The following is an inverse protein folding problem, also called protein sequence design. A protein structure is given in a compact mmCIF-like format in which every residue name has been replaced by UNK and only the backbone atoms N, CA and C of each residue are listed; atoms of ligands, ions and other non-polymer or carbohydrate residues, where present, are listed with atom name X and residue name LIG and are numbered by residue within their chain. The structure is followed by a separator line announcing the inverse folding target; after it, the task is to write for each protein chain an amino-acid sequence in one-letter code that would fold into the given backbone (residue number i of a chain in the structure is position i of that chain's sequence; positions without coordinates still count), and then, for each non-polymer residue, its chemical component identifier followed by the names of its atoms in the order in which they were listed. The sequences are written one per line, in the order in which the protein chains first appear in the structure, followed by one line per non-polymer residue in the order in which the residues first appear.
data_IF_526426106752
#
_entry.id   IF_526426106752
#
_cell.length_a   1.000
_cell.length_b   1.000
_cell.length_c   1.000
_cell.angle_alpha   90.00
_cell.angle_beta   90.00
_cell.angle_gamma   90.00
#
_symmetry.space_group_name_H-M   'P 1'
#
loop_
_entity.id
_entity.type
_entity.pdbx_description
1 polymer ?
#
# COMPACT_ATOMS: atom_id res chain seq x y z
N UNK A 1 -9.36 -44.41 4.21
CA UNK A 1 -10.35 -44.56 3.35
C UNK A 1 -11.17 -44.84 3.62
N UNK A 2 -12.38 -45.71 4.37
CA UNK A 2 -13.69 -45.78 5.12
C UNK A 2 -14.45 -44.45 5.21
N UNK A 3 -13.73 -44.06 6.66
CA UNK A 3 -13.52 -42.48 6.76
C UNK A 3 -13.98 -41.31 6.33
N UNK A 4 -12.71 -40.94 5.39
CA UNK A 4 -12.43 -39.75 4.22
C UNK A 4 -14.02 -40.08 3.81
N UNK A 5 -14.44 -41.05 3.05
CA UNK A 5 -15.56 -40.90 2.31
C UNK A 5 -16.38 -40.99 3.12
N UNK A 6 -16.97 -41.34 4.66
CA UNK A 6 -17.72 -40.94 5.04
C UNK A 6 -17.96 -39.32 5.13
N UNK A 7 -16.80 -38.49 5.71
CA UNK A 7 -17.00 -37.07 5.79
C UNK A 7 -17.38 -36.51 4.62
N UNK A 8 -16.34 -36.76 3.61
CA UNK A 8 -16.80 -36.52 2.00
C UNK A 8 -18.49 -36.64 1.54
N UNK A 9 -19.30 -37.87 1.72
CA UNK A 9 -20.24 -38.06 1.59
C UNK A 9 -21.03 -37.24 2.56
N UNK A 10 -21.15 -36.55 3.63
CA UNK A 10 -21.70 -36.13 4.37
C UNK A 10 -21.60 -34.42 3.97
N UNK A 11 -20.30 -34.06 4.07
CA UNK A 11 -19.97 -32.37 3.24
C UNK A 11 -20.55 -32.59 1.83
N UNK A 12 -20.75 -33.77 1.05
CA UNK A 12 -21.60 -33.38 -0.25
C UNK A 12 -23.22 -33.00 0.03
N UNK A 13 -23.52 -34.21 1.00
CA UNK A 13 -25.00 -33.76 1.52
C UNK A 13 -25.22 -32.65 1.77
N UNK A 14 -24.33 -32.13 2.78
CA UNK A 14 -24.89 -30.75 3.70
C UNK A 14 -25.10 -29.52 2.17
N UNK A 15 -23.88 -29.58 1.26
CA UNK A 15 -23.56 -28.73 0.52
C UNK A 15 -24.68 -28.91 -1.15
N UNK A 16 -25.13 -29.51 -1.32
CA UNK A 16 -25.36 -30.02 -2.20
C UNK A 16 -27.19 -30.72 -1.97
N UNK A 17 -27.73 -30.84 -0.99
CA UNK A 17 -28.59 -31.71 -0.68
C UNK A 17 -29.71 -30.78 0.16
N UNK A 18 -29.40 -30.76 1.74
CA UNK A 18 -29.21 -30.45 2.84
C UNK A 18 -28.78 -29.63 3.50
N UNK A 19 -28.58 -28.36 3.70
CA UNK A 19 -27.85 -27.06 4.76
C UNK A 19 -28.01 -27.62 6.04
N UNK A 20 -29.64 -27.94 6.42
CA UNK A 20 -29.65 -28.40 7.86
C UNK A 20 -28.74 -29.61 8.32
N UNK A 21 -28.39 -30.51 7.94
CA UNK A 21 -27.17 -31.41 8.38
C UNK A 21 -26.19 -31.27 9.02
N UNK A 22 -25.78 -31.89 9.84
CA UNK A 22 -24.23 -31.44 10.62
C UNK A 22 -23.83 -32.38 9.67
N UNK A 23 -21.86 -32.22 9.47
CA UNK A 23 -20.77 -33.19 8.68
C UNK A 23 -20.06 -32.65 9.28
N UNK A 24 -18.80 -33.79 9.33
CA UNK A 24 -17.83 -33.71 9.69
C UNK A 24 -16.59 -33.58 8.19
N UNK A 25 -15.18 -33.24 8.48
CA UNK A 25 -14.50 -32.69 7.52
C UNK A 25 -14.85 -31.46 7.00
N UNK A 26 -13.99 -30.50 5.92
CA UNK A 26 -13.81 -29.70 5.86
C UNK A 26 -14.04 -29.64 3.87
N UNK A 27 -14.92 -30.57 3.67
CA UNK A 27 -14.78 -30.56 2.27
C UNK A 27 -15.95 -30.36 1.49
N UNK A 28 -17.03 -29.39 2.16
CA UNK A 28 -18.11 -28.80 1.62
C UNK A 28 -17.89 -27.79 0.38
N UNK A 29 -18.85 -27.82 -0.30
CA UNK A 29 -18.53 -26.94 -1.55
C UNK A 29 -18.92 -25.36 -0.96
N UNK A 30 -17.79 -24.35 -1.02
CA UNK A 30 -18.25 -22.69 -0.79
C UNK A 30 -18.11 -21.69 -1.68
N UNK A 31 -19.24 -20.77 -1.64
CA UNK A 31 -19.15 -19.92 -2.52
C UNK A 31 -18.54 -18.53 -1.85
N UNK A 32 -17.30 -18.27 -2.71
CA UNK A 32 -16.33 -17.32 -2.56
C UNK A 32 -16.45 -16.22 -3.02
N UNK A 33 -16.64 -15.22 -2.14
CA UNK A 33 -16.91 -13.56 -2.64
C UNK A 33 -16.19 -13.01 -1.57
N UNK A 34 -15.38 -11.89 -2.27
CA UNK A 34 -14.61 -10.70 -1.37
C UNK A 34 -15.93 -9.82 -0.75
N UNK A 35 -15.96 -10.41 0.88
CA UNK A 35 -16.72 -9.36 1.85
C UNK A 35 -15.74 -8.77 2.82
N UNK A 36 -16.01 -8.24 4.10
CA UNK A 36 -15.54 -7.91 4.94
C UNK A 36 -14.50 -8.68 5.76
N UNK A 37 -15.19 -10.01 5.84
CA UNK A 37 -15.32 -11.66 6.76
C UNK A 37 -14.50 -12.41 6.02
N UNK A 38 -14.31 -12.18 4.74
CA UNK A 38 -13.62 -13.72 3.97
C UNK A 38 -13.24 -12.66 2.36
N UNK A 39 -12.50 -13.13 1.65
CA UNK A 39 -11.54 -13.02 0.55
C UNK A 39 -11.43 -14.19 -0.27
N UNK A 40 -11.09 -14.02 -1.59
CA UNK A 40 -10.29 -15.27 -2.39
C UNK A 40 -9.58 -15.35 -2.44
N UNK A 41 -8.96 -14.59 -1.72
CA UNK A 41 -7.26 -14.77 -1.63
C UNK A 41 -6.93 -15.49 -0.65
N UNK A 42 -7.40 -15.50 0.85
CA UNK A 42 -7.47 -16.02 2.11
C UNK A 42 -7.77 -17.53 1.55
N UNK A 43 -8.66 -17.95 0.93
CA UNK A 43 -9.27 -19.48 0.60
C UNK A 43 -7.75 -20.09 -0.60
N UNK A 44 -7.48 -19.46 -1.17
CA UNK A 44 -6.24 -19.33 -2.50
C UNK A 44 -4.98 -19.76 -1.80
N UNK A 45 -4.39 -18.77 -0.71
CA UNK A 45 -3.62 -19.02 0.01
C UNK A 45 -3.56 -20.34 0.64
N UNK A 46 -5.01 -20.54 1.68
CA UNK A 46 -4.84 -22.25 2.66
C UNK A 46 -5.30 -23.51 1.38
N UNK A 47 -5.76 -23.14 0.55
CA UNK A 47 -5.71 -24.82 -0.27
C UNK A 47 -3.91 -24.72 -0.88
N UNK A 48 -3.23 -23.95 -1.12
CA UNK A 48 -1.84 -23.93 -1.86
C UNK A 48 -1.05 -24.29 -0.49
N UNK A 49 -1.48 -23.98 0.80
CA UNK A 49 -0.13 -24.08 1.81
C UNK A 49 -0.07 -25.70 2.53
N UNK A 50 -1.61 -26.46 1.98
CA UNK A 50 -2.16 -27.59 2.23
C UNK A 50 -1.92 -29.10 0.81
N UNK A 51 -1.29 -28.46 -0.06
CA UNK A 51 -1.33 -28.94 -1.22
C UNK A 51 -0.30 -29.86 -2.04
N UNK A 52 0.22 -30.81 -2.34
CA UNK A 52 1.33 -31.45 -3.08
C UNK A 52 1.74 -31.03 -4.55
N UNK A 53 0.55 -30.32 -5.16
CA UNK A 53 0.93 -29.58 -6.16
C UNK A 53 -0.18 -29.07 -6.65
N UNK A 54 -0.34 -27.83 -7.86
CA UNK A 54 -1.41 -27.07 -8.36
C UNK A 54 -1.13 -26.56 -9.57
N UNK A 55 -2.41 -26.20 -9.78
CA UNK A 55 -2.53 -25.82 -11.40
C UNK A 55 -3.44 -24.75 -11.98
N UNK A 56 -2.55 -23.70 -12.07
CA UNK A 56 -3.75 -22.64 -12.36
C UNK A 56 -4.23 -22.19 -13.88
N UNK A 57 -5.23 -22.04 -14.73
CA UNK A 57 -5.44 -21.53 -15.63
C UNK A 57 -6.01 -20.58 -15.64
N UNK A 58 -5.49 -19.54 -15.66
CA UNK A 58 -5.60 -17.76 -15.39
C UNK A 58 -5.46 -17.30 -16.44
N UNK A 59 -6.63 -16.71 -17.10
CA UNK A 59 -6.09 -15.54 -18.46
C UNK A 59 -5.61 -14.01 -17.92
N UNK A 60 -5.99 -13.68 -16.73
CA UNK A 60 -5.23 -12.02 -16.30
C UNK A 60 -4.38 -12.00 -15.70
N UNK A 61 -3.10 -11.53 -15.36
CA UNK A 61 -2.30 -11.98 -14.04
C UNK A 61 -1.63 -10.47 -13.97
N UNK A 62 -1.81 -9.46 -12.75
CA UNK A 62 -0.73 -8.69 -12.59
C UNK A 62 0.08 -8.96 -11.95
N UNK A 63 1.13 -7.83 -11.86
CA UNK A 63 2.00 -7.32 -10.56
C UNK A 63 1.28 -7.59 -9.16
N UNK A 64 0.64 -7.06 -9.01
CA UNK A 64 0.02 -6.89 -7.61
C UNK A 64 -0.37 -8.35 -6.94
N UNK A 65 -1.25 -8.59 -8.33
CA UNK A 65 -1.97 -10.28 -7.47
C UNK A 65 -0.77 -11.11 -7.57
N UNK A 66 0.58 -11.32 -8.34
CA UNK A 66 1.03 -12.00 -8.09
C UNK A 66 1.69 -12.11 -7.19
N UNK A 67 2.59 -10.85 -7.16
CA UNK A 67 3.23 -10.28 -5.37
C UNK A 67 1.86 -10.75 -3.89
N UNK A 68 0.85 -10.57 -4.06
CA UNK A 68 0.08 -11.73 -3.32
C UNK A 68 0.10 -13.11 -3.10
N UNK A 69 0.93 -13.59 -3.75
CA UNK A 69 1.05 -15.02 -3.65
C UNK A 69 2.67 -15.74 -3.66
N UNK A 70 3.35 -14.38 -4.03
CA UNK A 70 4.47 -14.92 -3.94
C UNK A 70 5.34 -15.38 -2.37
N UNK A 71 5.30 -14.82 -1.65
CA UNK A 71 5.54 -15.32 -0.48
C UNK A 71 5.25 -16.76 -0.07
N UNK A 72 4.11 -17.05 -0.53
CA UNK A 72 3.19 -18.68 -0.21
C UNK A 72 4.08 -19.45 -1.49
N UNK A 73 4.15 -18.98 -2.68
CA UNK A 73 5.04 -19.89 -3.55
C UNK A 73 6.28 -20.25 -3.40
N UNK A 74 7.30 -19.20 -2.76
CA UNK A 74 8.44 -19.58 -2.51
C UNK A 74 8.37 -20.53 -0.93
N UNK A 75 7.74 -20.21 -0.25
CA UNK A 75 7.44 -21.28 0.88
C UNK A 75 7.21 -22.67 0.58
N UNK A 76 6.73 -22.51 -0.91
CA UNK A 76 6.19 -24.06 -1.18
C UNK A 76 7.36 -24.70 -1.85
N UNK A 77 7.83 -23.90 -2.57
CA UNK A 77 9.43 -23.87 -3.39
C UNK A 77 10.31 -24.85 -2.17
N UNK A 78 10.52 -23.94 -1.47
CA UNK A 78 11.34 -24.53 0.27
C UNK A 78 10.90 -25.74 0.39
N UNK A 79 9.45 -25.94 0.48
CA UNK A 79 9.07 -27.71 0.54
C UNK A 79 9.18 -28.41 -0.30
N UNK A 80 9.58 -28.40 -1.60
CA UNK A 80 9.68 -29.17 -2.67
C UNK A 80 8.52 -29.16 -3.71
N UNK A 81 7.39 -28.26 -3.36
CA UNK A 81 6.19 -28.18 -4.08
C UNK A 81 6.43 -27.28 -5.34
N UNK A 82 5.62 -28.14 -6.15
CA UNK A 82 5.75 -27.32 -8.14
C UNK A 82 4.37 -27.40 -8.00
N UNK A 83 4.34 -26.38 -9.42
CA UNK A 83 2.89 -25.96 -9.64
C UNK A 83 2.87 -25.93 -11.02
N UNK A 84 1.99 -25.49 -11.79
CA UNK A 84 2.23 -24.93 -13.37
C UNK A 84 0.99 -23.74 -13.34
N UNK A 85 1.70 -22.90 -14.27
CA UNK A 85 0.47 -21.56 -14.48
C UNK A 85 0.06 -21.65 -15.94
N UNK A 86 -0.65 -22.05 -16.58
CA UNK A 86 -1.54 -21.22 -17.77
C UNK A 86 -2.21 -20.47 -17.69
N UNK A 87 -1.68 -19.51 -18.75
CA UNK A 87 -2.20 -18.04 -18.97
C UNK A 87 -2.01 -17.90 -20.70
N UNK A 88 -2.56 -16.44 -21.18
CA UNK A 88 -2.33 -15.55 -22.50
C UNK A 88 -1.90 -14.86 -22.62
N UNK A 89 -1.51 -14.11 -23.24
CA UNK A 89 -1.24 -12.26 -23.92
C UNK A 89 -2.55 -12.01 -24.65
N UNK A 90 -3.86 -13.08 -24.41
CA UNK A 90 -5.52 -12.02 -24.70
C UNK A 90 -5.71 -10.94 -24.61
N UNK A 91 -5.85 -9.71 -25.23
CA UNK A 91 -6.05 -8.21 -25.24
C UNK A 91 -4.61 -7.66 -24.71
N UNK A 92 -3.55 -7.90 -24.40
CA UNK A 92 -2.11 -7.60 -24.08
C UNK A 92 -2.60 -6.90 -22.35
N UNK A 93 -3.36 -7.76 -22.07
CA UNK A 93 -3.33 -7.16 -20.64
C UNK A 93 -2.39 -7.30 -19.71
N UNK A 94 -1.73 -9.03 -20.11
CA UNK A 94 -0.04 -9.00 -19.08
C UNK A 94 0.82 -8.11 -19.45
N UNK A 95 1.48 -7.56 -18.83
CA UNK A 95 2.61 -6.92 -18.83
C UNK A 95 4.13 -8.21 -19.12
N UNK A 96 4.75 -6.99 -20.14
CA UNK A 96 6.29 -7.93 -19.85
C UNK A 96 7.00 -7.63 -18.31
N UNK A 97 6.67 -7.20 -17.76
CA UNK A 97 7.47 -7.37 -16.49
C UNK A 97 6.36 -8.26 -15.70
N UNK A 98 5.35 -8.09 -15.46
CA UNK A 98 4.27 -9.27 -15.09
C UNK A 98 5.12 -10.85 -15.15
N UNK A 99 5.23 -10.88 -16.53
CA UNK A 99 5.97 -12.32 -17.26
C UNK A 99 7.34 -12.53 -17.01
N UNK A 100 8.21 -11.50 -16.55
CA UNK A 100 9.24 -11.83 -15.99
C UNK A 100 9.48 -11.87 -14.31
N UNK A 101 8.50 -11.38 -13.79
CA UNK A 101 7.72 -11.68 -12.27
C UNK A 101 7.29 -13.09 -12.30
N UNK A 102 6.88 -13.98 -13.44
CA UNK A 102 6.73 -15.23 -13.51
C UNK A 102 8.22 -16.09 -13.45
N UNK A 103 8.95 -15.51 -14.71
CA UNK A 103 9.83 -16.63 -14.93
C UNK A 103 10.85 -16.46 -13.28
N UNK A 104 10.70 -16.03 -12.08
CA UNK A 104 11.49 -15.88 -11.00
C UNK A 104 10.81 -17.11 -9.87
N UNK A 105 9.59 -17.49 -10.34
CA UNK A 105 9.05 -18.43 -9.89
C UNK A 105 9.84 -19.60 -9.94
N UNK A 106 10.95 -20.16 -9.34
CA UNK A 106 11.31 -21.88 -9.52
C UNK A 106 10.89 -22.75 -9.40
N UNK A 107 9.81 -22.80 -8.82
CA UNK A 107 9.02 -23.98 -8.30
C UNK A 107 7.59 -24.01 -9.75
N UNK A 108 7.84 -23.14 -10.17
CA UNK A 108 6.36 -22.83 -11.06
C UNK A 108 6.76 -23.38 -12.26
N UNK A 109 6.39 -23.94 -13.15
CA UNK A 109 6.23 -23.75 -14.99
C UNK A 109 5.19 -23.07 -15.23
N UNK A 110 5.23 -22.14 -16.15
CA UNK A 110 4.88 -21.05 -16.65
C UNK A 110 4.51 -21.42 -18.59
N UNK A 111 3.40 -21.44 -18.92
CA UNK A 111 3.33 -21.64 -20.18
C UNK A 111 1.82 -21.10 -20.53
N UNK A 112 1.95 -20.43 -21.85
CA UNK A 112 1.48 -19.80 -22.67
C UNK A 112 0.36 -19.89 -24.15
N UNK A 113 -0.89 -19.91 -23.69
CA UNK A 113 -1.94 -20.55 -24.69
C UNK A 113 -2.09 -19.07 -25.56
N UNK A 114 -2.36 -19.37 -27.36
CA UNK A 114 -2.74 -18.66 -28.25
C UNK A 114 -4.29 -19.08 -28.43
N UNK A 115 -4.79 -19.81 -27.79
CA UNK A 115 -5.91 -20.06 -28.14
C UNK A 115 -7.14 -18.30 -27.94
N UNK A 116 -7.89 -18.29 -28.90
CA UNK A 116 -8.40 -17.76 -29.10
C UNK A 116 -9.18 -17.37 -27.99
N UNK A 117 -9.42 -15.84 -27.69
CA UNK A 117 -11.24 -15.82 -26.35
C UNK A 117 -10.23 -16.98 -24.97
N UNK A 118 -9.17 -16.80 -24.96
CA UNK A 118 -8.53 -17.78 -23.71
C UNK A 118 -9.07 -16.72 -21.99
N UNK A 119 -10.12 -17.20 -21.47
CA UNK A 119 -10.85 -16.43 -20.53
C UNK A 119 -10.95 -17.15 -19.43
N UNK A 120 -10.38 -18.60 -19.05
CA UNK A 120 -10.47 -18.86 -17.56
C UNK A 120 -9.94 -18.99 -16.74
N UNK A 121 -10.81 -19.21 -15.49
CA UNK A 121 -10.00 -18.21 -14.27
C UNK A 121 -10.45 -19.66 -13.45
N UNK A 122 -9.51 -21.08 -13.43
CA UNK A 122 -9.09 -22.02 -12.85
C UNK A 122 -8.22 -21.92 -11.91
N UNK A 123 -7.72 -22.14 -10.36
CA UNK A 123 -7.47 -22.78 -9.96
C UNK A 123 -7.38 -24.30 -8.96
N UNK A 124 -6.51 -24.72 -9.27
CA UNK A 124 -6.53 -26.47 -8.81
C UNK A 124 -5.93 -26.94 -8.00
N UNK A 125 -5.78 -27.23 -6.88
CA UNK A 125 -4.62 -27.64 -6.22
C UNK A 125 -5.16 -29.46 -5.86
N UNK A 126 -4.18 -29.97 -5.64
CA UNK A 126 -4.30 -31.53 -5.37
C UNK A 126 -3.38 -31.63 -3.82
N UNK A 127 -4.18 -32.57 -3.04
CA UNK A 127 -3.59 -33.09 -1.72
C UNK A 127 -3.58 -34.27 -1.81
N UNK A 128 -2.83 -34.81 -0.75
CA UNK A 128 -2.54 -36.38 -0.57
C UNK A 128 -3.94 -37.29 -1.32
N UNK A 129 -4.68 -36.64 -0.24
CA UNK A 129 -6.15 -37.77 -0.25
C UNK A 129 -7.47 -37.38 -1.03
N UNK A 130 -6.92 -35.98 -1.94
CA UNK A 130 -8.29 -34.91 -2.21
C UNK A 130 -7.54 -34.10 -3.36
N UNK A 131 -8.68 -33.71 -4.11
CA UNK A 131 -8.15 -32.33 -4.80
C UNK A 131 -9.56 -31.20 -4.56
N UNK A 132 -8.91 -30.02 -4.05
CA UNK A 132 -9.83 -28.59 -4.34
C UNK A 132 -9.62 -28.31 -5.59
N UNK A 133 -10.74 -27.19 -6.28
CA UNK A 133 -10.74 -26.78 -7.49
C UNK A 133 -11.61 -25.34 -7.02
N UNK A 134 -10.71 -23.96 -7.06
CA UNK A 134 -11.36 -22.48 -7.47
C UNK A 134 -12.00 -22.45 -8.73
N UNK A 135 -12.94 -22.13 -9.03
CA UNK A 135 -13.59 -22.08 -10.31
C UNK A 135 -14.70 -20.93 -9.83
N UNK A 136 -14.44 -19.62 -10.99
CA UNK A 136 -15.40 -18.87 -11.12
C UNK A 136 -14.82 -17.34 -11.73
N UNK A 137 -14.90 -16.18 -11.27
CA UNK A 137 -14.81 -14.79 -11.96
C UNK A 137 -13.00 -14.51 -11.48
N UNK A 138 -12.89 -14.45 -10.39
CA UNK A 138 -11.53 -14.13 -10.24
C UNK A 138 -10.66 -14.32 -11.10
N UNK A 139 -9.52 -13.77 -11.65
CA UNK A 139 -8.32 -13.56 -12.07
C UNK A 139 -7.40 -13.44 -11.11
N UNK A 140 -6.06 -13.68 -11.51
CA UNK A 140 -5.11 -12.98 -10.89
C UNK A 140 -4.67 -11.95 -10.37
N UNK A 141 -5.29 -11.11 -9.63
CA UNK A 141 -5.57 -9.56 -9.37
C UNK A 141 -5.54 -9.34 -7.74
N UNK A 142 -5.33 -8.40 -7.46
CA UNK A 142 -5.19 -7.57 -6.02
C UNK A 142 -6.57 -7.51 -5.92
N UNK A 143 -7.29 -6.80 -7.11
CA UNK A 143 -8.56 -6.29 -7.22
C UNK A 143 -9.46 -7.72 -7.03
N UNK A 144 -9.26 -8.91 -7.74
CA UNK A 144 -9.97 -9.78 -8.13
C UNK A 144 -10.20 -10.42 -6.96
N UNK A 145 -8.93 -10.83 -6.27
CA UNK A 145 -8.89 -11.20 -4.88
C UNK A 145 -9.14 -10.82 -3.50
N UNK A 146 -9.27 -9.31 -3.76
CA UNK A 146 -9.53 -9.07 -2.51
C UNK A 146 -10.63 -7.60 -2.28
N UNK A 147 -11.11 -7.06 -3.50
CA UNK A 147 -12.14 -5.85 -3.87
C UNK A 147 -13.00 -6.44 -4.58
N UNK A 148 -12.92 -6.61 -5.32
CA UNK A 148 -13.76 -6.78 -6.50
C UNK A 148 -15.15 -7.63 -6.39
N UNK A 149 -16.25 -7.35 -6.31
CA UNK A 149 -17.47 -8.39 -5.91
C UNK A 149 -17.34 -9.55 -6.99
N UNK A 150 -16.71 -10.61 -6.56
CA UNK A 150 -16.78 -11.62 -7.27
C UNK A 150 -16.99 -12.78 -6.91
N UNK A 151 -17.65 -14.01 -7.55
CA UNK A 151 -18.44 -14.90 -7.72
C UNK A 151 -17.59 -16.38 -8.32
N UNK A 152 -16.99 -17.19 -7.04
CA UNK A 152 -16.34 -18.44 -7.05
C UNK A 152 -16.24 -19.16 -6.54
N UNK A 153 -16.79 -20.17 -6.97
CA UNK A 153 -16.95 -21.47 -6.38
C UNK A 153 -16.03 -22.46 -5.75
N UNK A 154 -15.26 -22.82 -4.57
CA UNK A 154 -14.59 -23.74 -4.13
C UNK A 154 -15.39 -25.54 -3.80
N UNK A 155 -14.78 -26.43 -4.78
CA UNK A 155 -14.91 -27.48 -4.50
C UNK A 155 -14.16 -28.53 -4.30
N UNK A 156 -14.56 -29.33 -3.51
CA UNK A 156 -13.58 -30.05 -2.63
C UNK A 156 -14.21 -32.10 -3.26
N UNK A 157 -13.35 -32.66 -3.52
CA UNK A 157 -13.31 -33.54 -4.61
C UNK A 157 -12.49 -34.62 -4.44
N UNK A 158 -12.87 -36.77 -4.26
CA UNK A 158 -11.87 -36.71 -4.48
C UNK A 158 -11.25 -37.47 -5.92
N UNK A 159 -10.13 -38.32 -5.47
CA UNK A 159 -8.65 -38.46 -6.81
C UNK A 159 -10.08 -38.70 -8.08
N UNK A 160 -10.35 -39.66 -7.89
CA UNK A 160 -11.29 -40.08 -9.11
C UNK A 160 -12.44 -39.55 -9.28
N UNK A 161 -12.99 -38.22 -8.91
CA UNK A 161 -14.11 -37.38 -9.16
C UNK A 161 -14.00 -37.15 -10.51
N UNK A 162 -15.28 -37.08 -11.49
CA UNK A 162 -15.39 -37.21 -12.85
C UNK A 162 -14.96 -35.62 -13.34
N UNK A 163 -15.75 -34.66 -11.92
CA UNK A 163 -15.01 -33.33 -12.61
C UNK A 163 -13.80 -33.02 -12.36
N UNK A 164 -13.29 -33.36 -11.67
CA UNK A 164 -11.38 -33.26 -11.71
C UNK A 164 -10.92 -33.61 -12.52
N UNK A 165 -11.18 -35.03 -12.97
CA UNK A 165 -11.13 -35.82 -14.28
C UNK A 165 -10.94 -34.93 -15.37
N UNK A 166 -11.86 -34.63 -15.95
CA UNK A 166 -12.89 -33.51 -16.90
C UNK A 166 -11.90 -32.29 -17.11
N UNK A 167 -11.53 -31.59 -15.93
CA UNK A 167 -10.84 -30.20 -15.73
C UNK A 167 -9.63 -30.38 -16.10
N UNK A 168 -8.88 -31.72 -15.20
CA UNK A 168 -7.33 -31.83 -15.96
C UNK A 168 -7.22 -32.55 -16.91
N UNK A 169 -7.88 -32.88 -17.79
CA UNK A 169 -7.91 -33.48 -19.05
C UNK A 169 -7.86 -32.18 -20.43
N UNK A 170 -8.88 -31.67 -19.66
CA UNK A 170 -8.71 -30.17 -20.96
C UNK A 170 -7.46 -28.77 -20.35
N UNK A 171 -6.82 -29.03 -18.80
CA UNK A 171 -6.02 -28.37 -18.82
C UNK A 171 -4.69 -28.82 -19.69
N UNK A 172 -4.56 -30.20 -19.26
CA UNK A 172 -2.87 -31.41 -20.18
C UNK A 172 -3.79 -30.64 -21.09
N UNK A 173 -4.63 -31.06 -22.40
CA UNK A 173 -4.66 -30.81 -23.67
C UNK A 173 -4.43 -29.19 -24.38
N UNK A 174 -4.91 -28.41 -23.10
CA UNK A 174 -4.23 -26.83 -23.65
C UNK A 174 -3.09 -26.83 -22.98
N UNK A 175 -2.33 -27.48 -22.01
CA UNK A 175 -0.83 -27.53 -21.91
C UNK A 175 -0.11 -28.12 -22.57
N UNK A 176 -0.21 -29.34 -23.41
CA UNK A 176 0.93 -29.63 -24.44
C UNK A 176 0.74 -28.69 -25.62
N UNK A 177 -0.32 -28.11 -26.35
CA UNK A 177 -0.67 -26.87 -27.25
C UNK A 177 0.08 -25.42 -26.66
N UNK A 178 0.51 -25.58 -25.69
CA UNK A 178 0.97 -24.02 -25.26
C UNK A 178 2.34 -23.99 -25.48
N UNK A 179 2.77 -23.14 -25.34
CA UNK A 179 4.47 -22.66 -25.40
C UNK A 179 5.18 -22.48 -24.10
N UNK A 180 6.45 -22.80 -23.55
CA UNK A 180 6.65 -22.39 -22.46
C UNK A 180 7.13 -21.03 -22.86
N UNK A 181 7.13 -20.58 -21.33
CA UNK A 181 7.67 -18.46 -20.81
C UNK A 181 8.98 -18.66 -20.83
N UNK A 182 9.36 -18.32 -21.52
CA UNK A 182 11.22 -17.88 -21.78
C UNK A 182 11.76 -16.52 -21.76
N UNK A 183 12.98 -16.02 -21.62
CA UNK A 183 13.18 -14.58 -21.82
C UNK A 183 13.20 -14.38 -23.32
N UNK A 184 12.95 -15.14 -24.00
CA UNK A 184 13.38 -14.79 -25.33
C UNK A 184 11.96 -14.64 -26.04
N UNK A 185 11.24 -15.14 -25.39
CA UNK A 185 9.80 -14.62 -25.37
C UNK A 185 9.10 -13.91 -25.39
N UNK A 186 9.58 -13.23 -24.00
CA UNK A 186 9.43 -11.84 -23.32
C UNK A 186 10.00 -11.04 -24.55
N UNK A 187 11.09 -11.25 -24.44
CA UNK A 187 11.24 -9.88 -25.38
C UNK A 187 10.75 -9.65 -26.67
N UNK A 188 10.49 -10.70 -27.23
CA UNK A 188 9.73 -10.43 -28.29
C UNK A 188 8.52 -10.09 -28.11
N UNK A 189 7.99 -10.61 -27.04
CA UNK A 189 6.75 -9.67 -26.99
C UNK A 189 6.41 -8.40 -26.48
N UNK A 190 7.65 -7.75 -25.72
CA UNK A 190 7.91 -6.57 -25.56
C UNK A 190 7.95 -5.54 -26.47
N UNK A 191 8.44 -5.58 -27.80
CA UNK A 191 7.98 -5.38 -28.98
C UNK A 191 6.86 -4.91 -29.72
N UNK A 192 6.32 -5.84 -29.60
CA UNK A 192 4.87 -5.35 -30.01
C UNK A 192 3.89 -5.17 -28.78
N UNK A 193 4.13 -4.68 -27.17
CA UNK A 193 3.50 -4.57 -26.41
C UNK A 193 3.43 -2.98 -26.65
N UNK A 194 5.08 -2.20 -26.63
CA UNK A 194 5.45 -0.72 -26.59
C UNK A 194 4.55 -0.17 -27.84
N UNK A 195 4.29 -0.64 -28.72
CA UNK A 195 3.53 -0.47 -29.63
C UNK A 195 2.22 0.26 -29.51
N UNK A 196 1.49 -0.62 -29.16
CA UNK A 196 0.00 -0.89 -28.42
C UNK A 196 -0.30 0.30 -27.74
N UNK A 197 0.69 0.17 -26.86
CA UNK A 197 1.11 1.24 -25.62
C UNK A 197 1.13 2.88 -26.08
N UNK A 198 1.95 2.93 -27.05
CA UNK A 198 1.99 4.14 -27.93
C UNK A 198 1.06 4.99 -28.49
N UNK A 199 -0.33 4.18 -28.81
CA UNK A 199 -1.18 3.99 -29.61
C UNK A 199 -2.18 4.55 -28.96
N UNK A 200 -2.39 3.90 -27.66
CA UNK A 200 -3.33 4.13 -26.00
C UNK A 200 -3.06 5.63 -25.58
N UNK A 201 -1.64 6.20 -25.64
CA UNK A 201 -0.79 6.98 -25.12
C UNK A 201 -1.56 8.41 -26.30
N UNK A 202 -1.43 8.49 -27.51
CA UNK A 202 -1.84 9.03 -28.43
C UNK A 202 -2.87 9.50 -28.43
N UNK A 203 -3.99 8.32 -27.89
CA UNK A 203 -5.09 8.21 -27.99
C UNK A 203 -5.68 9.39 -26.55
N UNK A 204 -5.03 9.16 -25.45
CA UNK A 204 -5.64 9.91 -24.32
C UNK A 204 -5.06 11.56 -24.41
N UNK A 205 -3.46 11.42 -25.09
CA UNK A 205 -3.46 13.11 -25.13
C UNK A 205 -4.09 13.50 -25.78
N UNK A 206 -4.50 13.05 -26.96
CA UNK A 206 -5.95 13.75 -27.57
C UNK A 206 -6.86 14.18 -26.51
N UNK A 207 -7.34 13.26 -25.91
CA UNK A 207 -8.50 13.71 -25.31
C UNK A 207 -7.95 14.66 -23.99
N UNK A 208 -6.60 14.47 -23.39
CA UNK A 208 -6.11 14.94 -21.81
C UNK A 208 -5.93 16.37 -22.64
N UNK A 209 -5.59 16.80 -24.03
CA UNK A 209 -4.86 17.97 -24.28
C UNK A 209 -6.50 18.99 -24.22
N UNK A 210 -7.90 18.16 -24.68
CA UNK A 210 -9.76 18.79 -24.75
C UNK A 210 -10.12 19.22 -23.13
N UNK A 211 -9.56 17.94 -22.20
CA UNK A 211 -9.77 18.07 -20.50
C UNK A 211 -9.13 19.71 -19.98
N UNK A 212 -7.66 19.58 -20.85
CA UNK A 212 -6.75 20.43 -20.04
C UNK A 212 -6.84 22.32 -20.42
N UNK A 213 -7.91 22.32 -21.08
CA UNK A 213 -8.56 23.42 -21.01
C UNK A 213 -9.66 24.38 -20.63
N UNK A 214 -10.42 22.91 -20.04
CA UNK A 214 -11.49 23.16 -19.09
C UNK A 214 -11.20 23.38 -17.88
N UNK A 215 -9.83 22.33 -17.41
CA UNK A 215 -9.76 22.35 -16.05
C UNK A 215 -8.99 23.73 -15.02
N UNK A 216 -8.31 24.89 -16.36
CA UNK A 216 -7.47 26.24 -15.97
C UNK A 216 -8.56 26.64 -14.98
N UNK A 217 -10.18 26.71 -15.15
CA UNK A 217 -10.48 27.63 -13.90
C UNK A 217 -10.85 26.50 -12.76
N UNK A 218 -10.16 26.98 -11.71
CA UNK A 218 -10.59 27.18 -10.25
C UNK A 218 -10.86 25.78 -9.95
N UNK A 219 -10.02 24.85 -9.34
CA UNK A 219 -10.82 23.59 -8.90
C UNK A 219 -10.18 24.06 -7.22
N UNK A 220 -11.38 24.81 -6.30
CA UNK A 220 -10.80 24.85 -5.13
C UNK A 220 -10.63 23.25 -4.33
N UNK A 221 -9.66 23.43 -3.75
CA UNK A 221 -9.22 22.68 -3.04
C UNK A 221 -9.98 22.06 -1.73
N UNK A 222 -10.54 20.87 -1.67
CA UNK A 222 -11.84 20.47 -0.44
C UNK A 222 -10.85 19.83 0.14
N UNK A 223 -11.05 19.50 1.66
CA UNK A 223 -10.87 18.32 1.96
C UNK A 223 -11.38 17.24 2.10
N UNK A 224 -10.77 15.89 2.69
CA UNK A 224 -10.89 14.59 2.47
C UNK A 224 -11.49 14.19 3.21
N UNK A 225 -12.47 13.17 3.39
CA UNK A 225 -13.81 12.87 4.73
C UNK A 225 -12.76 13.10 6.16
N UNK A 226 -11.24 12.38 6.54
CA UNK A 226 -10.47 12.55 7.21
C UNK A 226 -10.18 14.01 7.30
N UNK A 227 -9.68 14.61 6.60
CA UNK A 227 -9.13 15.79 6.89
C UNK A 227 -10.19 17.13 7.40
N UNK A 228 -11.53 16.84 6.59
CA UNK A 228 -12.68 17.44 7.71
C UNK A 228 -13.22 16.98 8.93
N UNK A 229 -12.83 15.88 9.59
CA UNK A 229 -12.91 15.97 11.04
C UNK A 229 -12.09 16.36 11.59
N UNK A 230 -11.03 16.13 11.23
CA UNK A 230 -9.30 16.91 11.80
C UNK A 230 -10.00 18.38 12.04
N UNK A 231 -10.65 19.17 10.79
CA UNK A 231 -10.17 20.28 10.99
C UNK A 231 -11.67 21.41 11.94
N UNK A 232 -12.55 20.01 11.97
CA UNK A 232 -13.52 20.57 13.04
C UNK A 232 -13.02 20.18 14.26
N UNK A 233 -12.38 19.70 14.84
CA UNK A 233 -11.87 18.68 16.25
C UNK A 233 -11.03 20.26 16.55
N UNK A 234 -10.30 20.40 15.60
CA UNK A 234 -9.45 21.85 15.86
C UNK A 234 -10.21 22.85 16.40
N UNK A 235 -11.26 23.31 15.31
CA UNK A 235 -12.52 24.59 15.18
C UNK A 235 -12.56 24.20 17.07
N UNK A 236 -13.44 23.14 17.32
CA UNK A 236 -13.72 23.23 18.78
C UNK A 236 -12.86 22.87 20.08
N UNK A 237 -11.38 22.63 19.45
CA UNK A 237 -10.39 22.84 20.73
C UNK A 237 -10.26 25.24 20.77
N UNK A 238 -9.85 25.03 19.14
CA UNK A 238 -9.38 27.33 19.72
C UNK A 238 -10.74 27.97 20.32
N UNK A 239 -12.60 27.05 19.96
CA UNK A 239 -13.44 27.80 20.78
C UNK A 239 -13.65 27.25 22.21
N UNK A 240 -12.78 26.25 22.60
CA UNK A 240 -12.66 25.99 24.30
C UNK A 240 -11.52 26.70 24.81
N UNK A 241 -11.44 28.54 23.84
CA UNK A 241 -10.08 28.92 24.61
C UNK A 241 -8.43 28.34 24.58
N UNK A 242 -8.42 27.19 23.90
CA UNK A 242 -7.25 26.24 24.21
C UNK A 242 -6.21 26.89 22.76
N UNK A 243 -5.14 27.20 23.46
CA UNK A 243 -4.24 27.79 22.43
C UNK A 243 -3.03 26.75 21.73
N UNK A 244 -2.98 25.60 22.46
CA UNK A 244 -2.33 24.47 21.78
C UNK A 244 -2.86 22.95 21.28
N UNK A 245 -2.62 22.64 20.40
CA UNK A 245 -3.11 21.18 19.70
C UNK A 245 -2.02 20.25 19.61
N UNK A 246 -2.41 19.57 19.01
CA UNK A 246 -1.55 17.89 18.73
C UNK A 246 -2.21 17.27 17.33
N UNK A 247 -2.12 16.97 16.03
CA UNK A 247 -2.47 16.06 15.39
C UNK A 247 -1.63 14.70 15.32
N UNK A 248 -2.43 13.87 15.42
CA UNK A 248 -1.24 12.33 15.28
C UNK A 248 -1.70 11.72 13.52
N UNK A 249 -0.65 11.76 12.98
CA UNK A 249 -1.70 11.28 11.21
C UNK A 249 -0.45 10.70 10.69
N UNK A 250 -0.51 8.95 10.02
CA UNK A 250 -0.06 8.84 9.14
C UNK A 250 0.94 9.36 8.00
N UNK A 251 1.90 8.66 7.37
CA UNK A 251 2.48 9.15 6.23
C UNK A 251 1.68 9.01 5.40
N UNK A 252 1.55 9.91 3.84
CA UNK A 252 0.96 9.76 2.99
C UNK A 252 -0.79 10.20 3.59
N UNK A 253 -1.14 11.23 4.08
CA UNK A 253 -2.81 11.36 5.32
C UNK A 253 -2.70 12.98 4.06
N UNK A 254 -1.90 12.98 3.84
CA UNK A 254 -1.94 14.81 3.13
C UNK A 254 -1.50 16.00 4.42
N UNK A 255 -1.17 15.64 5.60
CA UNK A 255 -0.72 16.83 6.34
C UNK A 255 -0.50 17.85 6.28
N UNK A 256 0.16 18.36 5.11
CA UNK A 256 0.61 19.47 4.88
C UNK A 256 -0.57 20.59 4.12
N UNK A 257 -1.82 19.65 3.63
CA UNK A 257 -2.70 19.89 2.77
C UNK A 257 -3.69 20.55 3.92
N UNK A 258 -3.92 19.46 5.16
CA UNK A 258 -4.88 19.69 6.20
C UNK A 258 -4.19 20.97 6.96
N UNK A 259 -3.02 21.20 7.42
CA UNK A 259 -2.63 22.31 7.87
C UNK A 259 -2.96 24.01 6.83
N UNK A 260 -2.87 23.44 5.47
CA UNK A 260 -3.22 24.80 5.13
C UNK A 260 -4.21 25.06 4.96
N UNK A 261 -5.55 23.95 5.15
CA UNK A 261 -6.97 24.15 4.90
C UNK A 261 -7.80 24.94 6.43
N UNK A 262 -6.81 24.34 7.31
CA UNK A 262 -6.68 25.31 8.86
C UNK A 262 -6.20 26.19 8.73
N UNK A 263 -5.17 26.62 8.36
CA UNK A 263 -4.53 28.09 8.38
C UNK A 263 -5.60 29.13 6.96
N UNK A 264 -6.16 28.16 6.61
CA UNK A 264 -7.33 29.28 5.38
C UNK A 264 -8.45 29.42 6.43
N UNK A 265 -8.58 28.48 7.14
CA UNK A 265 -10.12 28.90 7.96
C UNK A 265 -9.91 29.63 9.42
N UNK A 266 -8.36 29.72 9.50
CA UNK A 266 -7.95 30.56 10.75
C UNK A 266 -7.43 31.94 9.79
N UNK A 267 -7.03 32.23 8.82
CA UNK A 267 -6.28 33.38 8.07
C UNK A 267 -5.63 34.11 9.48
N UNK A 268 -4.70 33.61 9.71
CA UNK A 268 -3.95 34.58 10.91
C UNK A 268 -3.12 35.72 9.83
N UNK A 269 -2.59 36.80 10.54
CA UNK A 269 -2.13 37.95 9.99
C UNK A 269 -0.78 37.75 9.52
N UNK A 270 0.14 37.11 10.86
CA UNK A 270 1.22 36.35 10.69
C UNK A 270 1.77 34.94 10.54
N UNK A 271 1.85 33.77 10.29
CA UNK A 271 2.19 32.55 10.22
C UNK A 271 3.60 31.60 9.87
N UNK A 272 3.95 31.05 10.62
CA UNK A 272 5.13 30.06 11.01
C UNK A 272 4.95 28.99 10.76
N UNK A 273 5.40 28.59 9.62
CA UNK A 273 5.43 26.53 9.53
C UNK A 273 7.41 26.11 9.73
N UNK A 274 7.28 25.40 10.70
CA UNK A 274 8.93 25.39 11.00
C UNK A 274 8.89 23.49 10.57
N UNK A 275 9.87 23.21 9.94
CA UNK A 275 9.98 22.49 9.46
C UNK A 275 11.59 21.46 9.60
N UNK A 276 12.07 19.84 9.74
CA UNK A 276 13.40 19.80 10.18
C UNK A 276 14.27 19.86 8.33
N UNK A 277 13.70 19.87 7.52
CA UNK A 277 14.12 19.66 5.91
C UNK A 277 13.92 20.63 5.10
N UNK A 278 15.00 21.26 4.49
CA UNK A 278 14.86 21.99 3.20
C UNK A 278 13.81 21.51 2.00
N UNK A 279 14.37 20.14 1.94
CA UNK A 279 13.44 19.88 0.58
C UNK A 279 11.94 19.48 0.88
N UNK A 280 11.52 19.42 2.21
CA UNK A 280 10.02 19.51 2.34
C UNK A 280 9.41 20.17 2.92
N UNK A 281 10.41 21.88 3.10
CA UNK A 281 10.14 23.19 3.70
C UNK A 281 9.73 23.97 2.00
N UNK A 282 10.07 23.25 1.16
CA UNK A 282 9.83 24.19 -0.24
C UNK A 282 8.68 23.31 -0.71
N UNK A 283 8.84 22.34 -0.69
CA UNK A 283 6.77 21.54 -1.64
C UNK A 283 5.87 21.79 -0.64
N UNK A 284 6.18 21.96 0.70
CA UNK A 284 5.22 22.40 1.85
C UNK A 284 4.57 23.92 1.37
N UNK A 285 5.55 24.83 1.20
CA UNK A 285 5.39 26.10 0.34
C UNK A 285 4.55 26.16 -0.90
N UNK A 286 4.61 25.15 -1.93
CA UNK A 286 4.03 25.04 -2.85
C UNK A 286 2.59 24.54 -2.73
N UNK A 287 2.22 23.63 -1.98
CA UNK A 287 1.68 23.02 -1.28
C UNK A 287 -0.04 24.26 -0.44
N UNK A 288 1.01 25.12 0.07
CA UNK A 288 0.29 25.95 0.91
C UNK A 288 -0.14 27.17 -0.25
N UNK A 289 0.16 27.46 -1.23
CA UNK A 289 0.38 28.25 -2.45
C UNK A 289 -1.42 27.63 -2.91
N UNK A 290 -1.45 26.19 -2.80
CA UNK A 290 -2.44 25.57 -3.90
C UNK A 290 -3.44 25.87 -2.96
N UNK A 291 -3.58 25.82 -1.99
CA UNK A 291 -5.13 25.52 -1.09
C UNK A 291 -5.27 27.25 -0.57
N UNK A 292 -4.04 28.40 0.05
CA UNK A 292 -4.48 29.40 -0.06
C UNK A 292 -4.99 30.32 -1.09
N UNK A 293 -6.31 31.08 -0.96
CA UNK A 293 -6.06 31.97 -1.89
C UNK A 293 -5.01 33.36 -2.18
N UNK A 294 -4.29 33.24 -2.76
CA UNK A 294 -2.96 33.65 -3.25
C UNK A 294 -3.15 34.96 -4.00
N UNK A 295 -3.14 35.84 -3.18
CA UNK A 295 -3.24 37.36 -3.31
C UNK A 295 -1.61 37.91 -3.88
N UNK A 296 -0.68 37.58 -3.56
CA UNK A 296 0.34 38.19 -3.84
C UNK A 296 1.54 36.96 -3.57
N UNK A 297 2.64 36.82 -4.53
CA UNK A 297 3.27 35.48 -4.14
C UNK A 297 4.65 36.18 -3.10
N UNK A 298 4.55 37.42 -2.95
CA UNK A 298 5.58 37.79 -2.11
C UNK A 298 5.25 37.71 -0.34
N UNK A 299 3.97 37.30 -0.48
CA UNK A 299 3.18 36.72 0.83
C UNK A 299 3.97 35.73 1.37
N UNK A 300 4.90 34.93 0.51
CA UNK A 300 4.89 33.50 1.13
C UNK A 300 6.66 33.32 1.55
N UNK A 301 7.09 33.74 2.29
CA UNK A 301 8.87 33.60 2.40
C UNK A 301 9.50 32.55 3.14
N UNK A 302 10.46 32.21 2.78
CA UNK A 302 11.09 31.24 3.65
C UNK A 302 12.16 32.10 4.26
N UNK A 303 12.57 31.48 5.55
CA UNK A 303 13.75 31.80 6.29
C UNK A 303 14.75 30.21 6.36
N UNK A 304 15.87 30.09 5.66
CA UNK A 304 16.62 29.23 5.69
C UNK A 304 18.35 29.78 5.48
N UNK A 305 19.20 28.86 5.56
CA UNK A 305 20.84 29.67 5.10
C UNK A 305 20.55 30.27 4.33
N UNK A 306 20.23 30.11 3.39
CA UNK A 306 19.94 30.82 1.83
C UNK A 306 19.10 31.85 2.03
N UNK A 307 18.24 31.63 2.92
CA UNK A 307 16.92 32.93 2.12
C UNK A 307 16.22 33.12 3.51
N UNK A 308 16.04 34.67 3.42
CA UNK A 308 15.86 35.59 4.42
C UNK A 308 14.39 36.73 4.39
N UNK A 309 13.15 35.71 4.08
CA UNK A 309 11.86 36.78 4.13
C UNK A 309 11.08 36.97 4.90
N UNK A 310 11.76 37.34 6.09
CA UNK A 310 11.11 38.04 7.42
C UNK A 310 9.68 38.85 7.49
N UNK A 311 9.95 39.56 6.77
CA UNK A 311 8.38 40.24 6.51
C UNK A 311 7.16 39.35 5.81
N UNK A 312 7.42 38.06 5.15
CA UNK A 312 6.45 37.95 4.76
C UNK A 312 5.43 37.32 5.91
N UNK A 313 4.25 37.32 5.15
CA UNK A 313 2.61 37.12 6.06
C UNK A 313 2.70 35.60 6.18
N UNK A 314 2.99 34.79 5.32
CA UNK A 314 3.37 32.69 5.31
C UNK A 314 5.32 32.95 5.79
N UNK A 315 5.61 32.77 6.91
CA UNK A 315 7.24 31.94 6.72
C UNK A 315 7.26 30.88 6.78
N UNK A 316 8.13 30.35 5.96
CA UNK A 316 8.23 28.69 6.55
C UNK A 316 9.59 28.49 6.44
N UNK A 317 10.03 28.23 7.92
CA UNK A 317 11.65 28.20 7.97
C UNK A 317 12.10 27.00 8.73
N UNK A 318 13.31 26.56 8.35
CA UNK A 318 13.98 24.86 9.07
C UNK A 318 14.23 25.04 10.21
N UNK A 319 14.46 24.30 11.38
CA UNK A 319 14.23 24.37 13.07
C UNK A 319 15.48 25.02 13.20
N UNK A 320 16.99 24.28 12.47
CA UNK A 320 18.21 24.45 12.12
C UNK A 320 18.33 26.27 12.38
N UNK A 321 17.82 26.69 11.07
CA UNK A 321 18.24 28.32 10.59
C UNK A 321 17.21 29.11 11.90
N UNK A 322 16.31 29.00 12.11
CA UNK A 322 15.54 29.56 13.20
C UNK A 322 15.88 29.67 14.71
N UNK A 323 16.74 28.28 15.04
CA UNK A 323 16.73 28.12 16.67
C UNK A 323 18.36 28.76 16.82
N UNK A 324 18.37 29.80 16.10
CA UNK A 324 19.78 30.17 16.07
C UNK A 324 19.95 31.57 17.07
N UNK A 325 20.11 31.99 17.76
CA UNK A 325 20.01 32.89 18.92
C UNK A 325 19.81 34.01 17.35
N UNK A 326 20.00 34.95 16.97
CA UNK A 326 19.92 36.30 16.44
C UNK A 326 18.35 36.26 15.06
N UNK A 327 18.26 34.84 14.90
CA UNK A 327 17.13 34.80 13.98
C UNK A 327 16.14 34.43 14.53
N UNK A 328 15.58 33.92 15.78
CA UNK A 328 14.87 33.76 16.26
C UNK A 328 13.94 35.37 17.48
N UNK A 329 15.72 35.43 17.90
CA UNK A 329 15.01 37.01 18.53
C UNK A 329 14.81 37.99 18.07
N UNK A 330 14.65 38.05 16.74
CA UNK A 330 15.04 39.09 15.96
C UNK A 330 13.21 39.64 15.56
N UNK A 331 12.55 38.35 15.96
CA UNK A 331 11.38 38.73 16.26
C UNK A 331 10.24 38.46 17.17
N UNK A 332 9.08 39.74 17.64
CA UNK A 332 8.56 39.66 18.98
C UNK A 332 7.93 38.24 19.12
N UNK A 333 8.07 38.04 20.60
CA UNK A 333 7.40 36.45 21.28
C UNK A 333 6.39 36.60 20.71
N UNK A 334 5.05 37.55 20.70
CA UNK A 334 3.93 37.30 20.05
C UNK A 334 3.74 37.91 18.47
N UNK A 335 4.54 37.36 17.54
CA UNK A 335 4.79 38.12 16.32
C UNK A 335 3.83 37.31 15.35
N UNK A 336 3.68 35.67 15.69
CA UNK A 336 3.34 34.76 15.24
C UNK A 336 1.73 34.76 16.06
N UNK A 337 0.77 34.92 15.03
CA UNK A 337 -0.50 34.31 15.66
C UNK A 337 -0.71 33.05 15.71
N UNK A 338 -0.30 31.77 14.52
CA UNK A 338 -0.65 30.87 14.31
C UNK A 338 1.17 30.25 13.85
N UNK A 339 1.96 29.33 14.96
CA UNK A 339 2.89 28.41 14.34
C UNK A 339 2.21 26.98 14.12
N UNK A 340 3.03 26.36 13.39
CA UNK A 340 3.12 24.32 13.09
C UNK A 340 4.28 24.23 13.53
N UNK A 341 4.42 23.42 13.80
CA UNK A 341 5.54 22.54 13.77
C UNK A 341 5.45 21.17 13.38
N UNK A 342 6.20 20.77 12.25
CA UNK A 342 5.79 19.59 11.22
C UNK A 342 6.65 18.59 12.07
N UNK A 343 6.66 17.54 12.28
CA UNK A 343 7.81 16.09 12.80
C UNK A 343 7.83 16.60 14.37
N UNK A 344 6.53 16.88 15.16
CA UNK A 344 6.01 17.55 16.00
C UNK A 344 6.94 16.34 16.89
N UNK A 345 7.37 14.74 17.28
CA UNK A 345 8.02 13.92 17.55
C UNK A 345 9.42 14.30 17.91
N UNK A 346 9.71 15.58 17.61
CA UNK A 346 11.32 16.07 17.66
C UNK A 346 11.19 17.25 18.57
N UNK A 347 10.37 17.42 19.39
CA UNK A 347 10.29 18.67 20.19
C UNK A 347 10.41 18.21 21.39
N UNK A 348 11.60 16.71 21.56
CA UNK A 348 12.10 17.09 22.74
C UNK A 348 13.97 17.38 22.77
N UNK A 349 14.15 17.61 20.95
CA UNK A 349 15.49 18.35 21.22
C UNK A 349 15.46 19.71 21.89
N UNK A 350 16.78 20.24 22.38
CA UNK A 350 17.18 21.46 23.04
C UNK A 350 16.56 22.78 21.26
N UNK A 351 17.16 22.49 20.32
CA UNK A 351 16.92 23.61 19.12
C UNK A 351 15.40 23.72 19.09
N UNK A 352 14.09 22.79 19.60
CA UNK A 352 13.10 23.04 19.25
C UNK A 352 12.20 23.35 20.18
N UNK A 353 12.66 23.30 21.82
CA UNK A 353 12.72 23.44 22.80
C UNK A 353 12.95 25.04 23.11
N UNK A 354 14.15 25.67 22.19
CA UNK A 354 14.32 26.79 22.54
C UNK A 354 13.54 27.88 21.58
N UNK A 355 12.94 27.46 20.46
CA UNK A 355 12.17 28.30 19.93
C UNK A 355 10.37 27.97 20.21
N UNK A 356 10.02 27.04 20.90
CA UNK A 356 8.94 26.09 21.35
C UNK A 356 8.81 27.25 22.68
N UNK A 357 9.56 27.55 23.46
CA UNK A 357 9.60 28.30 24.55
C UNK A 357 9.50 29.70 24.98
N UNK A 358 9.93 30.28 23.19
CA UNK A 358 10.14 31.80 22.71
C UNK A 358 8.96 32.24 22.58
N UNK A 359 8.24 31.84 21.75
CA UNK A 359 7.53 32.09 21.08
C UNK A 359 5.48 32.02 21.45
N UNK A 360 4.91 33.10 21.65
CA UNK A 360 3.80 32.65 22.41
C UNK A 360 2.73 33.27 21.34
N UNK A 361 2.70 32.37 20.78
CA UNK A 361 0.90 32.82 19.44
C UNK A 361 -0.18 32.60 19.99
N UNK A 362 -1.22 32.71 19.05
CA UNK A 362 -2.40 33.07 19.54
C UNK A 362 -3.20 31.27 19.22
N UNK A 363 -2.39 30.11 18.51
CA UNK A 363 -2.57 28.72 18.21
C UNK A 363 -0.92 28.48 17.90
N UNK A 364 -1.07 27.00 18.83
CA UNK A 364 0.73 26.54 18.19
C UNK A 364 -0.23 25.19 18.23
N UNK A 365 0.24 24.58 16.73
CA UNK A 365 0.09 23.15 16.02
C UNK A 365 1.12 22.06 16.08
N UNK A 366 1.09 20.87 16.95
CA UNK A 366 2.35 19.97 16.54
C UNK A 366 1.58 18.80 15.65
N UNK A 367 2.26 18.70 14.44
CA UNK A 367 1.72 17.51 13.31
C UNK A 367 2.42 16.33 13.90
N UNK A 368 2.55 15.16 13.78
CA UNK A 368 3.34 14.35 13.77
C UNK A 368 2.90 12.76 13.27
N UNK A 369 3.82 11.91 12.51
CA UNK A 369 3.42 10.51 12.65
C UNK A 369 3.33 9.41 13.89
N UNK A 370 4.03 9.69 14.45
CA UNK A 370 4.56 8.89 15.66
C UNK A 370 4.97 9.47 16.44
N UNK A 371 3.79 10.15 17.50
CA UNK A 371 4.08 10.41 18.76
C UNK A 371 4.69 9.99 20.03
N UNK A 372 4.77 8.52 19.89
CA UNK A 372 5.13 7.55 20.87
C UNK A 372 6.92 7.31 21.24
N UNK A 373 7.79 8.11 21.80
CA UNK A 373 9.08 7.67 21.81
C UNK A 373 9.28 7.24 23.24
N UNK A 374 10.61 6.82 23.81
CA UNK A 374 11.38 6.29 25.27
C UNK A 374 11.28 7.14 25.86
N UNK A 375 11.44 8.85 25.24
CA UNK A 375 12.43 10.11 25.98
C UNK A 375 11.21 10.57 26.86
N UNK A 376 11.97 11.25 27.90
CA UNK A 376 11.52 11.32 29.46
C UNK A 376 10.26 12.86 29.58
N UNK A 377 10.26 13.37 27.90
CA UNK A 377 9.70 14.80 27.60
C UNK A 377 8.46 14.08 26.32
N UNK A 378 7.30 13.59 27.41
CA UNK A 378 5.94 13.39 26.43
C UNK A 378 5.55 14.48 25.46
N UNK A 379 5.75 14.31 24.18
CA UNK A 379 5.01 15.13 23.07
C UNK A 379 3.64 15.78 23.73
N UNK A 380 2.49 14.88 24.06
CA UNK A 380 1.60 15.49 24.68
C UNK A 380 1.57 16.59 25.71
N UNK A 381 2.82 16.60 26.69
CA UNK A 381 2.77 17.82 27.47
C UNK A 381 3.14 18.75 27.01
N UNK A 382 3.28 19.18 25.76
CA UNK A 382 4.16 20.50 25.44
C UNK A 382 2.81 20.68 24.56
N UNK A 383 1.85 20.37 24.17
CA UNK A 383 0.37 20.27 23.25
C UNK A 383 -0.55 20.19 24.41
N UNK A 384 -0.57 20.29 25.62
CA UNK A 384 -1.49 20.01 27.08
C UNK A 384 -2.35 19.61 27.18
N UNK A 385 -2.06 18.10 26.07
CA UNK A 385 -3.05 16.69 26.15
C UNK A 385 -4.13 17.32 24.86
N UNK A 386 -4.02 18.19 24.36
CA UNK A 386 -5.11 18.54 23.33
C UNK A 386 -4.66 17.54 22.10
N UNK A 387 -5.19 16.50 21.99
CA UNK A 387 -4.99 15.53 20.77
C UNK A 387 -6.03 16.60 19.49
N UNK A 388 -6.12 16.70 18.93
CA UNK A 388 -7.40 17.29 18.10
C UNK A 388 -8.10 16.13 16.86
N UNK A 389 -6.54 15.26 16.83
CA UNK A 389 -6.85 14.23 15.49
C UNK A 389 -5.89 13.37 15.65
N UNK A 390 -6.58 12.05 15.55
CA UNK A 390 -5.57 10.95 15.57
C UNK A 390 -5.61 9.89 14.21
N UNK A 391 -5.04 9.88 13.23
CA UNK A 391 -5.30 8.77 12.04
C UNK A 391 -4.28 8.11 12.05
N UNK A 392 -4.18 6.53 12.68
CA UNK A 392 -3.45 5.75 12.23
C UNK A 392 -3.48 4.90 10.76
N UNK A 393 -2.39 4.39 10.45
CA UNK A 393 -2.20 3.49 9.49
C UNK A 393 -3.35 2.72 8.86
N UNK A 394 -4.08 1.85 9.34
CA UNK A 394 -5.42 1.20 9.61
C UNK A 394 -6.80 2.00 8.61
N UNK A 395 -6.68 3.67 9.54
CA UNK A 395 -7.72 4.35 9.21
C UNK A 395 -7.27 4.97 7.66
N UNK A 396 -5.80 5.23 7.78
CA UNK A 396 -5.86 5.94 6.17
C UNK A 396 -5.88 5.09 5.30
N UNK A 397 -5.97 3.93 5.45
CA UNK A 397 -6.26 2.64 4.34
C UNK A 397 -7.66 2.55 3.95
N UNK A 398 -8.12 2.37 4.88
CA UNK A 398 -9.63 2.67 4.99
C UNK A 398 -10.40 3.36 4.03
N UNK A 399 -9.68 4.20 4.21
CA UNK A 399 -10.05 6.07 3.60
C UNK A 399 -9.16 6.11 2.16
N UNK A 400 -9.01 5.47 1.18
CA UNK A 400 -8.00 5.32 0.48
C UNK A 400 -7.10 6.59 0.21
N UNK A 401 -6.51 6.91 0.69
CA UNK A 401 -6.11 7.71 0.73
C UNK A 401 -4.41 7.42 0.55
N UNK A 402 -4.04 6.68 0.86
CA UNK A 402 -2.70 6.10 0.76
C UNK A 402 -2.42 5.35 -0.69
N UNK A 403 -1.48 5.37 -0.83
CA UNK A 403 -0.99 4.24 -2.65
C UNK A 403 -0.88 2.95 -1.66
N UNK A 404 -1.65 1.98 -2.20
CA UNK A 404 -1.49 0.58 -2.49
C UNK A 404 -0.08 0.20 -2.16
N UNK A 405 -0.10 -1.00 -1.16
CA UNK A 405 1.55 -1.15 -1.19
C UNK A 405 1.55 -2.97 -0.39
N UNK A 406 2.26 -3.88 -0.74
CA UNK A 406 2.93 -5.01 -0.56
C UNK A 406 3.93 -5.14 0.67
N UNK A 407 3.34 -5.81 1.86
CA UNK A 407 4.49 -5.84 2.72
C UNK A 407 5.08 -7.51 2.69
N UNK A 408 6.68 -7.50 2.97
CA UNK A 408 7.31 -8.94 2.97
C UNK A 408 7.89 -8.88 4.16
N UNK A 409 7.92 -9.33 4.94
CA UNK A 409 9.00 -9.76 5.99
C UNK A 409 9.66 -11.11 5.84
N UNK A 410 10.77 -10.73 5.31
CA UNK A 410 11.75 -11.48 4.97
C UNK A 410 12.86 -11.90 6.27
N UNK A 411 13.58 -13.39 6.98
CA UNK A 411 14.41 -13.33 7.42
C UNK A 411 15.40 -12.36 7.09
N UNK A 412 16.08 -12.11 8.28
CA UNK A 412 17.29 -11.20 7.72
C UNK A 412 18.58 -12.41 7.45
N UNK A 413 19.64 -12.25 6.85
CA UNK A 413 20.76 -13.37 6.85
C UNK A 413 21.40 -13.48 8.23
N UNK A 414 21.71 -14.66 8.00
CA UNK A 414 22.51 -15.90 9.67
C UNK A 414 23.55 -15.63 9.59
N UNK A 415 24.73 -15.41 9.88
CA UNK A 415 25.77 -15.82 9.82
C UNK A 415 26.39 -17.16 10.43
N UNK A 416 26.32 -18.28 10.29
CA UNK A 416 26.77 -19.66 10.53
C UNK A 416 25.49 -20.17 12.20
N UNK A 417 24.72 -19.60 11.84
CA UNK A 417 23.61 -19.84 12.91
C UNK A 417 23.37 -18.94 14.37
N UNK A 418 24.38 -18.03 14.07
CA UNK A 418 24.32 -16.58 15.02
C UNK A 418 23.32 -15.73 14.63
N UNK A 419 22.04 -15.77 15.50
CA UNK A 419 20.99 -14.56 15.33
C UNK A 419 21.68 -13.16 15.63
N UNK A 420 21.80 -12.52 14.99
CA UNK A 420 22.45 -10.88 14.51
C UNK A 420 21.51 -10.18 16.19
N UNK A 421 22.06 -10.08 17.14
CA UNK A 421 21.53 -9.16 18.23
C UNK A 421 21.82 -7.74 17.58
N UNK A 422 21.31 -6.28 18.20
CA UNK A 422 21.66 -4.99 18.69
C UNK A 422 23.21 -5.04 18.60
N UNK A 423 24.24 -5.84 18.98
CA UNK A 423 25.54 -5.95 18.90
C UNK A 423 26.59 -5.97 17.76
N UNK A 424 25.59 -6.47 16.83
CA UNK A 424 26.36 -7.38 15.46
C UNK A 424 27.41 -6.15 15.05
N UNK A 425 28.61 -6.29 14.75
CA UNK A 425 30.03 -5.42 14.11
C UNK A 425 29.12 -5.30 12.73
N UNK A 426 29.77 -4.12 12.63
CA UNK A 426 29.37 -3.70 11.12
C UNK A 426 29.61 -4.01 10.06
N UNK A 427 31.10 -4.84 10.08
CA UNK A 427 31.36 -5.49 8.66
C UNK A 427 30.85 -6.78 8.46
N UNK A 428 29.84 -7.37 9.21
CA UNK A 428 29.05 -8.60 9.03
C UNK A 428 27.88 -7.98 7.86
N UNK A 429 27.01 -6.48 8.97
CA UNK A 429 25.92 -6.05 7.95
C UNK A 429 26.47 -5.68 6.45
N UNK A 430 27.62 -5.76 6.23
CA UNK A 430 28.66 -4.97 4.97
C UNK A 430 28.88 -6.44 3.88
N UNK A 431 28.62 -7.59 4.88
CA UNK A 431 29.24 -8.68 4.15
C UNK A 431 28.90 -8.97 2.98
N UNK A 432 29.80 -9.25 1.71
CA UNK A 432 29.07 -9.42 0.56
C UNK A 432 28.25 -10.96 0.12
N UNK A 433 28.39 -12.00 1.54
CA UNK A 433 26.80 -12.41 1.93
C UNK A 433 25.64 -12.46 1.90
N UNK A 434 25.71 -11.26 2.82
CA UNK A 434 24.65 -10.55 2.97
C UNK A 434 24.11 -9.45 1.85
N UNK A 435 25.09 -9.12 1.50
CA UNK A 435 24.47 -7.89 -0.04
C UNK A 435 23.83 -9.30 -1.07
N UNK A 436 24.31 -10.11 -1.79
CA UNK A 436 24.05 -11.42 -2.31
C UNK A 436 22.30 -12.07 -1.68
N UNK A 437 22.46 -12.19 -0.53
CA UNK A 437 21.13 -12.48 -0.03
C UNK A 437 19.97 -11.54 -0.17
N UNK A 438 20.38 -10.53 0.46
CA UNK A 438 19.44 -9.26 0.10
C UNK A 438 19.08 -8.26 -0.78
N UNK A 439 19.81 -8.77 -2.41
CA UNK A 439 20.04 -8.92 -3.77
C UNK A 439 18.72 -9.97 -3.96
N UNK A 440 19.46 -10.94 -3.65
CA UNK A 440 18.21 -11.99 -3.60
C UNK A 440 16.93 -12.22 -3.12
N UNK A 441 16.75 -11.41 -2.33
CA UNK A 441 14.96 -11.50 -1.49
C UNK A 441 15.06 -10.53 -2.15
N UNK A 442 15.17 -9.42 -3.01
CA UNK A 442 14.38 -7.88 -3.22
C UNK A 442 14.21 -8.00 -4.71
N UNK A 443 14.89 -9.15 -5.73
CA UNK A 443 14.67 -9.61 -7.32
C UNK A 443 13.90 -10.42 -6.94
#
# INVERSE_FOLDING_TARGET
MSRLLNDFNQSLKKGFIDKDISHKGNYTPKLLVNNKNEKVLSTIIDELQKCETFYFSVAFITESGLASLKAQLLDLSNKGVKGKILTSNYLGFNSPKMYGELLKLKNVEVRLTDIAGFHAKGYIFEHKDYSSMVIGSSNLTSNALKVNYEHNVLLSTMKNGDLVDSVKNEFELLWQKSTPLTEQWINSYKESFEYRSLEKLAEVEQTQMLLADKVKKSVEIVPNLMQAEALRSLKAIRDKTKDKALIISATGTGKTILCALDVREVNPNKFLFIVHNEGILNRAKEEFKKVLPIKNDSDFGLLTGKHRDVDAKYLFATIQTLSRDDNFKQFDENEFDYIVFDEAHRSAASTYQRVFNYFKPKFMLGMTATPERSDELSIFELFDYNIAYEIRLQAALESDILCPFHYFGVTDYVHQGIKEDDVTKLRYLTSDERVNYIIQKTD
#
